data_IF_288709500295
#
_entry.id   IF_288709500295
#
_cell.length_a   1.000
_cell.length_b   1.000
_cell.length_c   1.000
_cell.angle_alpha   90.00
_cell.angle_beta   90.00
_cell.angle_gamma   90.00
#
_symmetry.space_group_name_H-M   'P 1'
#
loop_
_entity.id
_entity.type
_entity.pdbx_description
1 polymer ?
#
# COMPACT_ATOMS: atom_id res chain seq x y z
N UNK A 1 42.02 24.43 26.21
CA UNK A 1 41.64 23.30 25.12
C UNK A 1 41.04 23.62 25.05
N UNK A 2 39.50 24.11 23.92
CA UNK A 2 38.30 23.41 23.55
C UNK A 2 37.89 22.59 23.58
N UNK A 3 36.24 22.30 23.42
CA UNK A 3 35.73 21.09 23.74
C UNK A 3 35.90 20.26 22.74
N UNK A 4 35.28 18.86 23.12
CA UNK A 4 34.80 17.96 21.80
C UNK A 4 33.92 18.28 20.89
N UNK A 5 34.25 17.88 19.54
CA UNK A 5 33.05 17.84 18.58
C UNK A 5 32.12 16.33 18.84
N UNK A 6 31.21 16.85 19.53
CA UNK A 6 30.08 15.63 19.51
C UNK A 6 29.39 15.84 18.19
N UNK A 7 30.08 15.52 17.40
CA UNK A 7 29.85 14.61 15.91
C UNK A 7 28.80 13.51 15.70
N UNK A 8 27.72 13.62 16.72
CA UNK A 8 26.40 13.08 17.13
C UNK A 8 25.61 13.34 15.75
N UNK A 9 25.75 12.34 14.61
CA UNK A 9 24.48 12.85 13.44
C UNK A 9 23.60 13.35 14.04
N UNK A 10 22.59 14.15 13.46
CA UNK A 10 21.24 14.18 13.96
C UNK A 10 20.57 13.25 14.16
N UNK A 11 19.78 12.42 15.05
CA UNK A 11 18.65 11.32 14.97
C UNK A 11 18.10 11.91 13.97
N UNK A 12 17.59 11.01 12.52
CA UNK A 12 16.22 11.57 12.06
C UNK A 12 15.03 11.37 12.32
N UNK A 13 14.12 12.04 12.73
CA UNK A 13 13.03 11.44 13.28
C UNK A 13 12.08 11.27 12.05
N UNK A 14 11.87 9.49 11.76
CA UNK A 14 11.02 9.32 10.72
C UNK A 14 9.42 9.01 11.47
N UNK A 15 8.82 9.93 11.59
CA UNK A 15 7.46 9.78 11.90
C UNK A 15 6.18 10.59 10.87
N UNK A 16 5.43 10.11 11.48
CA UNK A 16 3.94 10.23 11.06
C UNK A 16 2.95 10.66 12.16
N UNK A 17 2.26 11.74 12.19
CA UNK A 17 1.21 12.19 13.37
C UNK A 17 -0.49 11.47 12.56
N UNK A 18 -0.62 10.18 12.87
CA UNK A 18 -2.17 10.11 12.25
C UNK A 18 -3.29 10.09 13.46
N UNK A 19 -4.19 10.57 12.92
CA UNK A 19 -5.02 10.93 14.40
C UNK A 19 -4.46 11.37 15.26
N UNK A 20 -3.63 12.34 15.57
CA UNK A 20 -3.01 12.52 17.01
C UNK A 20 -1.94 11.73 17.54
N UNK A 21 -1.80 10.76 16.71
CA UNK A 21 -0.97 9.72 17.50
C UNK A 21 0.83 9.43 16.60
N UNK A 22 1.61 9.51 17.26
CA UNK A 22 2.68 9.51 16.28
C UNK A 22 2.89 8.13 16.26
N UNK A 23 3.06 7.69 14.83
CA UNK A 23 3.65 6.30 14.39
C UNK A 23 4.94 6.33 13.44
N UNK A 24 5.57 5.32 13.46
CA UNK A 24 7.44 5.16 12.71
C UNK A 24 6.74 5.02 11.45
N UNK A 25 7.38 5.60 10.72
CA UNK A 25 7.45 5.75 9.35
C UNK A 25 9.13 4.46 8.87
N UNK A 26 8.82 3.77 8.58
CA UNK A 26 9.96 2.40 8.68
C UNK A 26 10.85 2.69 7.18
N UNK A 27 10.38 3.54 6.13
CA UNK A 27 10.73 3.23 4.95
C UNK A 27 9.69 3.88 4.27
N UNK A 28 10.00 3.15 2.48
CA UNK A 28 9.42 4.09 1.43
C UNK A 28 9.47 2.80 0.75
N UNK A 29 8.64 2.73 0.00
CA UNK A 29 8.12 1.63 -1.28
C UNK A 29 7.54 2.48 -2.78
N UNK A 30 8.24 1.96 -3.81
CA UNK A 30 7.87 2.63 -5.10
C UNK A 30 7.44 1.20 -5.68
N UNK A 31 6.12 1.13 -6.59
CA UNK A 31 5.65 0.75 -7.65
C UNK A 31 4.85 1.05 -8.59
N UNK A 32 4.68 0.24 -9.63
CA UNK A 32 4.06 1.04 -10.70
C UNK A 32 3.53 -0.56 -11.65
N UNK A 33 2.29 -0.48 -12.03
CA UNK A 33 1.22 0.24 -12.04
C UNK A 33 0.26 0.16 -10.91
N UNK A 34 0.72 -1.13 -9.81
CA UNK A 34 -0.37 -1.87 -9.25
C UNK A 34 0.46 -1.40 -7.42
N UNK A 35 -0.59 -1.73 -6.83
CA UNK A 35 -0.37 -1.59 -5.42
C UNK A 35 0.74 -3.11 -5.10
N UNK A 36 1.76 -2.50 -4.34
CA UNK A 36 2.84 -3.89 -3.84
C UNK A 36 1.78 -4.83 -3.33
N UNK A 37 2.53 -6.11 -3.24
CA UNK A 37 1.82 -7.31 -2.83
C UNK A 37 1.69 -7.31 -1.02
N UNK A 38 0.90 -7.88 -0.14
CA UNK A 38 1.14 -8.20 0.68
C UNK A 38 2.40 -8.71 1.45
N UNK A 39 3.27 -8.45 2.35
CA UNK A 39 3.90 -9.29 2.66
C UNK A 39 5.82 -8.38 1.82
N UNK A 40 5.01 -7.21 0.82
CA UNK A 40 6.40 -6.78 0.10
C UNK A 40 7.57 -6.20 1.50
N UNK A 41 8.78 -6.50 0.66
CA UNK A 41 9.99 -5.68 1.26
C UNK A 41 9.91 -4.41 1.48
N UNK A 42 10.10 -3.94 2.48
CA UNK A 42 9.96 -2.56 2.19
C UNK A 42 11.57 -1.88 2.16
N UNK A 43 12.37 -0.63 1.76
CA UNK A 43 13.30 -0.19 1.90
C UNK A 43 13.62 0.63 3.20
N UNK A 44 14.26 0.38 4.19
CA UNK A 44 14.14 1.28 4.94
C UNK A 44 15.12 2.31 5.17
N UNK A 45 14.55 3.41 5.71
CA UNK A 45 14.86 4.51 5.91
C UNK A 45 16.72 4.36 6.32
N UNK A 46 17.82 4.89 6.48
CA UNK A 46 18.94 5.20 7.10
C UNK A 46 18.67 4.72 7.92
N UNK A 47 19.95 4.42 8.84
CA UNK A 47 19.90 4.89 10.20
C UNK A 47 18.39 4.58 11.45
N UNK A 48 17.45 4.11 11.30
CA UNK A 48 16.49 3.41 11.43
C UNK A 48 16.82 2.48 12.73
N UNK A 49 16.65 3.16 14.17
CA UNK A 49 16.50 1.84 15.25
C UNK A 49 15.97 0.91 14.83
N UNK A 50 16.03 0.11 15.60
CA UNK A 50 15.35 -1.29 15.79
C UNK A 50 14.07 -1.05 16.48
N UNK A 51 13.20 -1.16 16.21
CA UNK A 51 11.36 -1.17 16.95
C UNK A 51 11.46 -1.61 18.25
N UNK A 52 11.53 -0.65 19.11
CA UNK A 52 10.46 -1.26 20.51
C UNK A 52 9.42 -2.24 20.53
N UNK A 53 9.24 -3.48 21.52
CA UNK A 53 8.25 -4.17 21.62
C UNK A 53 6.84 -3.30 21.84
N UNK A 54 5.93 -3.50 20.91
CA UNK A 54 4.64 -3.02 20.47
C UNK A 54 4.63 -1.57 20.21
N UNK A 55 5.43 -1.31 19.20
CA UNK A 55 5.87 -0.33 18.36
C UNK A 55 5.03 -0.09 16.92
N UNK A 56 4.06 0.92 16.56
CA UNK A 56 3.38 0.88 15.58
C UNK A 56 4.33 1.49 14.31
N UNK A 57 3.97 0.69 13.43
CA UNK A 57 5.36 0.60 12.51
C UNK A 57 4.02 1.50 10.87
N UNK A 58 4.88 1.87 10.26
CA UNK A 58 3.81 2.04 8.60
C UNK A 58 5.13 2.42 7.78
N UNK A 59 4.64 2.11 6.76
CA UNK A 59 5.52 2.22 4.97
C UNK A 59 4.94 3.30 4.52
N UNK A 60 5.38 4.17 3.69
CA UNK A 60 5.04 5.40 3.13
C UNK A 60 5.33 4.41 1.43
N UNK A 61 3.94 4.91 0.75
CA UNK A 61 4.10 3.87 -0.42
C UNK A 61 3.33 4.71 -1.33
N UNK A 62 4.28 4.93 -2.23
CA UNK A 62 3.82 5.78 -3.58
C UNK A 62 3.41 5.35 -5.21
N UNK A 63 2.52 4.52 -5.55
CA UNK A 63 1.95 3.93 -6.87
C UNK A 63 2.21 5.05 -8.23
N UNK A 64 2.88 4.59 -9.10
CA UNK A 64 3.23 5.45 -9.99
C UNK A 64 2.07 4.84 -11.18
N UNK A 65 0.97 6.07 -11.61
CA UNK A 65 -0.20 5.22 -12.34
C UNK A 65 -0.03 5.00 -13.67
N UNK A 66 -0.12 4.05 -14.21
CA UNK A 66 0.32 3.95 -16.15
C UNK A 66 -1.22 3.30 -16.63
N UNK A 67 -1.72 3.37 -17.52
CA UNK A 67 -2.87 2.92 -18.25
C UNK A 67 -1.91 1.32 -18.52
N UNK A 68 -2.95 0.38 -18.67
CA UNK A 68 -2.43 -0.97 -18.99
C UNK A 68 -3.19 -1.03 -20.76
N UNK A 69 -2.58 -1.36 -21.66
CA UNK A 69 -2.59 -1.78 -23.01
C UNK A 69 -2.58 -2.96 -22.91
N UNK A 70 -3.34 -3.96 -22.94
CA UNK A 70 -3.81 -5.46 -23.00
C UNK A 70 -3.83 -5.78 -24.61
N UNK A 71 -3.09 -5.98 -25.36
CA UNK A 71 -3.06 -7.26 -26.45
C UNK A 71 -3.26 -8.45 -25.93
N UNK A 72 -4.76 -8.94 -27.07
CA UNK A 72 -4.81 -10.71 -26.84
C UNK A 72 -4.50 -11.03 -28.22
N UNK A 73 -3.93 -11.79 -28.50
CA UNK A 73 -3.80 -12.13 -29.80
C UNK A 73 -4.99 -13.50 -29.52
N UNK A 74 -5.62 -13.21 -31.27
CA UNK A 74 -7.35 -14.13 -30.89
C UNK A 74 -7.02 -15.20 -31.51
N UNK A 75 -5.58 -15.65 -32.12
CA UNK A 75 -5.47 -17.33 -32.38
C UNK A 75 -4.46 -18.19 -31.19
N UNK A 76 -4.18 -17.22 -30.25
CA UNK A 76 -2.39 -18.15 -29.55
C UNK A 76 -3.84 -17.90 -27.93
N UNK A 77 -4.36 -17.03 -27.84
CA UNK A 77 -4.90 -15.97 -26.35
C UNK A 77 -3.39 -15.87 -25.81
N UNK A 78 -2.62 -15.96 -26.06
CA UNK A 78 -1.76 -14.75 -25.17
C UNK A 78 -1.89 -13.59 -25.36
N UNK A 79 -2.10 -13.09 -24.33
CA UNK A 79 -2.18 -11.86 -23.86
C UNK A 79 -0.68 -10.76 -23.42
N UNK A 80 -0.50 -9.53 -24.24
CA UNK A 80 0.75 -8.55 -24.05
C UNK A 80 0.36 -7.38 -23.22
N UNK A 81 0.90 -7.20 -22.30
CA UNK A 81 0.54 -5.70 -21.64
C UNK A 81 1.91 -5.01 -21.98
N UNK A 82 1.40 -3.53 -22.07
CA UNK A 82 2.46 -2.54 -22.82
C UNK A 82 1.61 -1.49 -21.75
N UNK A 83 2.45 -0.91 -20.64
CA UNK A 83 2.07 0.20 -19.53
C UNK A 83 2.44 1.87 -20.17
N UNK A 84 1.59 2.71 -20.69
CA UNK A 84 1.51 3.56 -20.99
C UNK A 84 1.37 5.10 -20.28
N UNK A 85 2.65 5.87 -20.03
CA UNK A 85 2.26 7.25 -19.48
C UNK A 85 2.43 8.13 -20.16
N UNK A 86 1.12 9.41 -19.68
CA UNK A 86 0.45 10.52 -20.94
C UNK A 86 0.25 10.50 -22.60
N UNK A 87 -0.58 8.96 -22.71
CA UNK A 87 -1.36 8.84 -23.77
C UNK A 87 -2.60 9.50 -23.45
N UNK A 88 -2.92 10.47 -24.47
CA UNK A 88 -4.04 11.19 -24.28
C UNK A 88 -5.30 10.35 -23.63
N UNK A 89 -5.93 10.88 -22.69
CA UNK A 89 -6.90 11.22 -21.62
C UNK A 89 -6.58 9.60 -20.56
N UNK A 90 -5.07 8.96 -20.64
CA UNK A 90 -4.98 8.29 -19.42
C UNK A 90 -4.77 8.91 -17.99
N UNK A 91 -4.68 8.10 -16.96
CA UNK A 91 -4.74 8.32 -15.43
C UNK A 91 -3.32 8.45 -14.97
N UNK A 92 -2.52 10.20 -15.24
CA UNK A 92 -1.50 9.78 -14.69
C UNK A 92 -0.92 10.39 -13.54
N UNK A 93 0.45 10.83 -12.67
CA UNK A 93 0.39 10.83 -11.38
C UNK A 93 1.00 9.75 -10.70
N UNK A 94 1.46 10.17 -9.41
CA UNK A 94 1.68 9.31 -8.24
C UNK A 94 0.73 9.71 -7.24
N UNK A 95 -0.37 8.13 -6.40
CA UNK A 95 -1.02 8.19 -5.84
C UNK A 95 0.38 7.68 -4.33
N UNK A 96 -0.51 8.87 -3.41
CA UNK A 96 0.77 8.43 -1.83
C UNK A 96 -0.10 7.98 -0.59
N UNK A 97 0.43 6.50 0.26
CA UNK A 97 -0.22 6.10 1.16
C UNK A 97 0.64 6.10 2.21
N UNK A 98 0.30 5.85 3.64
CA UNK A 98 0.80 5.05 4.92
C UNK A 98 0.15 3.47 4.67
N UNK A 99 0.61 2.71 4.79
CA UNK A 99 0.12 1.78 5.17
C UNK A 99 0.92 0.25 6.28
N UNK A 100 0.35 -0.04 7.18
CA UNK A 100 1.22 -0.94 8.62
C UNK A 100 2.18 -1.62 8.12
N UNK A 101 3.20 -2.11 8.35
CA UNK A 101 4.58 -2.61 7.93
C UNK A 101 4.78 -3.38 9.65
N UNK A 102 5.57 -4.31 9.25
CA UNK A 102 6.10 -5.55 10.53
C UNK A 102 7.10 -5.63 10.24
N UNK A 103 7.94 -5.52 11.43
CA UNK A 103 9.50 -6.19 11.54
C UNK A 103 9.77 -7.27 11.60
N UNK A 104 10.26 -8.07 10.98
CA UNK A 104 11.19 -9.74 11.54
C UNK A 104 12.26 -9.49 11.83
N UNK A 105 12.83 -9.76 13.14
CA UNK A 105 13.82 -10.11 14.29
C UNK A 105 14.52 -10.78 13.81
N UNK A 106 14.31 -11.69 13.54
CA UNK A 106 15.31 -12.62 12.66
C UNK A 106 16.21 -12.74 11.68
N UNK A 107 15.10 -11.88 10.45
CA UNK A 107 16.11 -11.42 9.45
C UNK A 107 16.63 -9.90 9.45
N UNK A 108 15.88 -9.30 10.29
CA UNK A 108 16.00 -7.95 10.71
C UNK A 108 15.48 -7.14 9.30
N UNK A 109 14.19 -6.98 9.22
CA UNK A 109 14.00 -6.67 8.04
C UNK A 109 12.55 -5.74 8.14
N UNK A 110 12.06 -5.08 7.77
CA UNK A 110 10.67 -4.37 7.17
C UNK A 110 10.04 -4.95 5.85
N UNK A 111 8.56 -5.39 6.23
CA UNK A 111 7.45 -5.96 5.28
C UNK A 111 6.25 -5.07 5.27
N UNK A 112 5.60 -5.21 4.04
CA UNK A 112 3.83 -4.54 4.22
C UNK A 112 3.26 -5.85 4.83
N UNK A 113 2.57 -5.68 5.93
CA UNK A 113 1.60 -5.76 6.81
C UNK A 113 0.85 -7.19 6.18
N UNK A 114 0.53 -8.41 6.21
CA UNK A 114 -0.03 -9.53 5.62
C UNK A 114 -1.72 -9.14 5.26
N UNK A 115 -2.48 -8.71 5.95
CA UNK A 115 -3.91 -8.06 5.65
C UNK A 115 -3.98 -6.88 5.03
N UNK A 116 -5.09 -7.16 4.04
CA UNK A 116 -5.18 -6.88 2.93
C UNK A 116 -6.11 -4.98 3.26
N UNK A 117 -5.77 -3.77 3.75
CA UNK A 117 -6.03 -2.13 3.62
C UNK A 117 -6.59 -1.64 2.58
N UNK A 118 -7.51 -0.77 2.88
CA UNK A 118 -7.86 0.11 2.20
C UNK A 118 -7.72 1.44 2.85
N UNK A 119 -8.15 2.56 2.11
CA UNK A 119 -7.81 3.80 2.87
C UNK A 119 -8.87 4.23 3.74
N UNK A 120 -8.71 4.13 4.83
CA UNK A 120 -9.93 4.92 5.75
C UNK A 120 -10.05 6.20 5.26
N UNK A 121 -10.42 6.92 6.73
CA UNK A 121 -10.56 8.57 6.97
C UNK A 121 -9.35 9.02 7.30
N UNK A 122 -8.95 8.51 7.90
CA UNK A 122 -7.68 8.82 8.48
C UNK A 122 -6.65 9.68 7.07
N UNK A 123 -6.16 10.24 8.02
CA UNK A 123 -4.65 11.16 6.97
C UNK A 123 -3.75 11.24 7.99
N UNK A 124 -2.38 10.76 7.69
CA UNK A 124 -1.43 10.39 8.08
C UNK A 124 -0.43 11.77 7.54
N UNK A 125 0.03 13.13 8.87
CA UNK A 125 1.15 14.00 8.76
C UNK A 125 2.50 13.58 8.80
N UNK A 126 2.91 13.58 7.74
CA UNK A 126 4.95 12.97 7.77
C UNK A 126 5.41 13.94 8.10
N UNK A 127 6.76 13.58 9.22
CA UNK A 127 7.49 14.72 9.65
C UNK A 127 8.39 15.06 8.60
N UNK A 128 9.11 16.39 8.80
CA UNK A 128 9.72 17.04 7.74
C UNK A 128 11.09 15.67 7.27
N UNK A 129 11.46 15.35 7.97
CA UNK A 129 12.32 14.02 7.76
C UNK A 129 12.02 13.06 6.96
N UNK A 130 11.16 13.08 6.91
CA UNK A 130 10.29 11.78 6.02
C UNK A 130 10.70 12.47 4.49
N UNK A 131 9.79 13.71 4.39
CA UNK A 131 10.00 14.66 3.41
C UNK A 131 10.82 14.63 2.80
N UNK A 132 12.30 14.70 3.22
CA UNK A 132 13.44 15.60 2.98
C UNK A 132 14.01 14.13 2.35
N UNK A 133 13.82 12.67 3.00
CA UNK A 133 14.55 11.67 2.64
C UNK A 133 14.28 11.31 1.18
N UNK A 134 12.76 11.29 1.25
CA UNK A 134 12.43 11.12 0.43
C UNK A 134 12.61 11.70 -1.03
N UNK A 135 12.40 13.55 -0.62
CA UNK A 135 12.50 13.90 -1.90
C UNK A 135 13.94 14.04 -2.17
N UNK A 136 15.03 13.71 -1.48
CA UNK A 136 16.79 13.27 -1.62
C UNK A 136 16.58 11.82 -2.61
N UNK A 137 15.80 11.34 -2.65
CA UNK A 137 15.55 10.05 -3.60
C UNK A 137 14.68 10.40 -4.68
N UNK A 138 14.75 11.44 -4.92
CA UNK A 138 14.08 11.55 -6.19
C UNK A 138 12.56 12.18 -6.67
N UNK A 139 11.62 11.78 -5.29
CA UNK A 139 9.91 11.53 -5.31
C UNK A 139 9.76 13.20 -4.46
N UNK A 140 8.22 13.69 -5.00
CA UNK A 140 7.82 14.70 -4.16
C UNK A 140 6.71 13.83 -3.47
N UNK A 141 6.84 13.32 -2.24
CA UNK A 141 5.59 12.79 -1.00
C UNK A 141 5.48 14.38 -0.71
N UNK A 142 3.74 13.92 -0.25
CA UNK A 142 2.96 15.24 0.21
C UNK A 142 2.96 15.48 1.38
N UNK A 143 3.08 16.16 1.95
CA UNK A 143 3.00 16.25 3.68
C UNK A 143 2.38 15.58 4.28
N UNK A 144 0.79 15.53 4.21
CA UNK A 144 -0.42 14.38 4.12
C UNK A 144 -0.88 13.73 3.26
N UNK A 145 -1.10 12.25 3.61
CA UNK A 145 -1.41 11.07 2.61
C UNK A 145 -2.17 10.22 3.47
N UNK A 146 -3.44 9.52 2.81
CA UNK A 146 -4.43 8.99 3.27
C UNK A 146 -3.48 7.46 4.14
N UNK A 147 -4.14 7.20 5.10
CA UNK A 147 -3.52 5.70 5.87
C UNK A 147 -4.67 4.29 5.81
N UNK A 148 -4.13 3.62 5.27
CA UNK A 148 -4.59 2.23 4.56
C UNK A 148 -4.84 1.50 5.84
N UNK A 149 -5.79 1.56 6.86
CA UNK A 149 -5.95 0.96 8.12
C UNK A 149 -7.37 0.54 7.84
N UNK A 150 -8.06 0.44 6.95
CA UNK A 150 -9.45 0.19 6.84
C UNK A 150 -9.17 -1.63 6.39
N UNK A 151 -10.17 -2.65 7.13
CA UNK A 151 -10.15 -4.20 6.66
C UNK A 151 -10.95 -4.36 5.28
N UNK A 152 -10.08 -4.60 4.11
CA UNK A 152 -11.05 -5.37 3.24
C UNK A 152 -11.63 -6.21 2.94
N UNK A 153 -13.12 -6.36 3.91
CA UNK A 153 -13.77 -7.64 4.02
C UNK A 153 -13.37 -8.32 3.18
N UNK A 154 -13.66 -9.37 2.60
CA UNK A 154 -13.59 -10.35 2.05
C UNK A 154 -15.40 -10.43 1.42
N UNK A 155 -15.23 -10.71 0.37
CA UNK A 155 -16.51 -10.38 -0.55
C UNK A 155 -17.13 -12.01 0.10
N UNK A 156 -18.89 -12.04 0.70
CA UNK A 156 -19.36 -12.74 0.78
C UNK A 156 -18.87 -13.99 -0.09
N UNK A 157 -18.76 -15.49 0.31
CA UNK A 157 -18.98 -16.55 -0.50
C UNK A 157 -20.54 -16.20 -1.77
N UNK A 158 -19.95 -16.21 -2.47
CA UNK A 158 -21.18 -16.63 -3.85
C UNK A 158 -22.33 -17.65 -3.16
N UNK A 159 -23.15 -17.29 -2.33
CA UNK A 159 -24.00 -18.02 -2.17
C UNK A 159 -24.39 -19.13 -3.41
N UNK A 160 -24.28 -20.59 -3.88
CA UNK A 160 -24.91 -21.45 -4.86
C UNK A 160 -26.12 -20.89 -5.00
N UNK A 161 -26.55 -20.23 -6.14
CA UNK A 161 -28.03 -19.85 -7.12
C UNK A 161 -28.56 -21.56 -6.89
N UNK A 162 -29.77 -21.81 -5.86
CA UNK A 162 -30.47 -22.63 -5.66
C UNK A 162 -30.99 -22.48 -6.79
N UNK A 163 -31.07 -23.19 -7.85
CA UNK A 163 -31.99 -23.87 -9.04
C UNK A 163 -33.41 -24.32 -8.54
N UNK A 164 -34.40 -23.86 -8.28
CA UNK A 164 -35.87 -24.00 -7.63
C UNK A 164 -36.10 -25.00 -8.98
N UNK A 165 -35.81 -26.35 -8.39
CA UNK A 165 -36.66 -27.37 -9.36
C UNK A 165 -38.37 -27.36 -9.05
N UNK A 166 -38.94 -26.32 -10.23
CA UNK A 166 -40.49 -26.07 -10.19
C UNK A 166 -40.68 -27.28 -10.56
N UNK A 167 -41.06 -28.44 -9.21
CA UNK A 167 -41.85 -29.47 -9.65
C UNK A 167 -43.73 -28.97 -10.12
N UNK A 168 -43.84 -28.82 -11.29
CA UNK A 168 -44.93 -28.96 -12.00
C UNK A 168 -46.08 -30.15 -11.08
N UNK A 169 -47.18 -29.87 -10.38
CA UNK A 169 -47.88 -30.75 -9.79
C UNK A 169 -49.29 -30.54 -11.20
N UNK A 170 -49.57 -31.59 -11.80
CA UNK A 170 -50.46 -31.71 -12.59
C UNK A 170 -51.56 -31.84 -11.70
N UNK A 171 -52.61 -31.48 -11.80
CA UNK A 171 -54.27 -31.02 -11.06
C UNK A 171 -54.81 -31.68 -12.63
N UNK A 172 -55.56 -32.56 -12.72
CA UNK A 172 -56.63 -33.53 -14.01
C UNK A 172 -57.59 -33.02 -13.22
N UNK A 173 -58.34 -32.28 -14.20
CA UNK A 173 -59.13 -31.58 -14.36
C UNK A 173 -60.30 -32.53 -15.20
N UNK A 174 -61.69 -32.96 -13.73
CA UNK A 174 -62.98 -33.50 -14.88
C UNK A 174 -63.37 -32.79 -15.33
N UNK A 175 -63.78 -34.11 -17.13
CA UNK A 175 -65.18 -34.22 -17.74
C UNK A 175 -65.59 -35.64 -17.12
#
# INVERSE_FOLDING_TARGET
MPDRNDTRTPHRDYRALIDGREVQVVGHLQTSPHHPDRGATITPFADLAEPGTGATLFALVSVRCATDDTTVDPNTGVSHSKYFEDLFGNPNGTSWYLTPAVYDPQSRTYALGSQALTAGLSIGALHDDVLEVVSGAGYAAPAGVRVHDFPVRAPAPRQPRVTALTTRSHTRGKQ
#
